data_IF_606400323138
#
_entry.id   IF_606400323138
#
_cell.length_a   1.000
_cell.length_b   1.000
_cell.length_c   1.000
_cell.angle_alpha   90.00
_cell.angle_beta   90.00
_cell.angle_gamma   90.00
#
_symmetry.space_group_name_H-M   'P 1'
#
loop_
_entity.id
_entity.type
_entity.pdbx_description
1 polymer ?
#
# COMPACT_ATOMS: atom_id res chain seq x y z
N UNK A 1 8.74 29.10 13.43
CA UNK A 1 8.33 28.24 12.87
C UNK A 1 6.40 28.26 12.99
N UNK A 2 6.52 28.66 11.49
CA UNK A 2 4.66 28.69 11.19
C UNK A 2 4.33 27.44 11.23
N UNK A 3 3.44 27.03 12.22
CA UNK A 3 2.38 26.20 12.34
C UNK A 3 1.34 25.68 11.11
N UNK A 4 1.86 25.81 10.04
CA UNK A 4 1.00 25.38 9.08
C UNK A 4 -0.19 24.90 9.03
N UNK A 5 -1.55 25.59 10.00
CA UNK A 5 -2.70 24.84 10.02
C UNK A 5 -3.05 25.00 8.62
N UNK A 6 -3.86 23.98 8.14
CA UNK A 6 -4.61 23.31 7.27
C UNK A 6 -6.08 24.93 7.12
N UNK A 7 -6.08 25.08 6.09
CA UNK A 7 -7.49 25.87 5.81
C UNK A 7 -8.76 24.75 5.91
N UNK A 8 -9.64 25.41 6.92
CA UNK A 8 -10.91 24.90 7.13
C UNK A 8 -11.81 24.25 6.16
N UNK A 9 -11.84 25.01 5.14
CA UNK A 9 -12.12 24.46 3.53
C UNK A 9 -11.20 23.72 3.03
N UNK A 10 -10.12 23.42 3.14
CA UNK A 10 -8.95 21.98 2.58
C UNK A 10 -9.88 21.11 3.32
N UNK A 11 -9.70 21.07 4.84
CA UNK A 11 -10.44 19.72 5.69
C UNK A 11 -11.15 19.49 5.16
N UNK A 12 -12.55 20.38 4.95
CA UNK A 12 -13.94 20.11 4.30
C UNK A 12 -14.04 19.29 3.08
N UNK A 13 -12.69 19.83 2.35
CA UNK A 13 -13.12 19.17 0.56
C UNK A 13 -12.45 17.51 1.11
N UNK A 14 -11.35 17.35 1.58
CA UNK A 14 -11.15 16.25 1.87
C UNK A 14 -11.78 15.44 2.83
N UNK A 15 -12.76 15.75 3.72
CA UNK A 15 -13.94 14.67 4.66
C UNK A 15 -14.97 14.55 3.36
N UNK A 16 -15.16 15.48 2.62
CA UNK A 16 -16.63 15.41 1.53
C UNK A 16 -15.89 13.91 0.35
N UNK A 17 -14.42 14.29 0.16
CA UNK A 17 -13.74 13.39 -0.68
C UNK A 17 -13.83 11.26 -0.45
N UNK A 18 -13.54 11.41 1.33
CA UNK A 18 -13.20 10.32 1.46
C UNK A 18 -15.01 9.99 1.91
N UNK A 19 -16.09 10.63 2.37
CA UNK A 19 -17.55 10.32 2.62
C UNK A 19 -18.32 9.85 0.78
N UNK A 20 -17.48 10.47 0.15
CA UNK A 20 -18.27 10.08 -1.36
C UNK A 20 -17.56 8.51 -1.58
N UNK A 21 -16.14 8.37 -1.18
CA UNK A 21 -15.60 7.41 -1.39
C UNK A 21 -15.99 6.25 -0.70
N UNK A 22 -16.46 6.30 0.85
CA UNK A 22 -16.94 5.29 1.41
C UNK A 22 -18.49 4.66 0.72
N UNK A 23 -18.97 5.83 -0.02
CA UNK A 23 -20.57 5.65 -0.57
C UNK A 23 -20.03 4.61 -1.72
N UNK A 24 -19.17 5.13 -2.46
CA UNK A 24 -18.99 4.68 -3.90
C UNK A 24 -18.27 3.22 -3.22
N UNK A 25 -17.67 2.90 -2.46
CA UNK A 25 -17.41 1.69 -1.63
C UNK A 25 -18.56 0.58 -1.68
N UNK A 26 -19.50 0.74 -0.91
CA UNK A 26 -20.82 0.62 -1.18
C UNK A 26 -21.69 0.18 -1.48
N UNK A 27 -21.39 0.79 -2.88
CA UNK A 27 -22.09 0.65 -3.91
C UNK A 27 -21.58 -0.31 -5.16
N UNK A 28 -20.36 -0.34 -4.93
CA UNK A 28 -19.84 -1.83 -6.01
C UNK A 28 -19.64 -3.09 -5.31
N UNK A 29 -20.03 -2.94 -4.35
CA UNK A 29 -20.47 -4.40 -3.42
C UNK A 29 -21.44 -5.35 -4.50
N UNK A 30 -22.58 -4.87 -5.03
CA UNK A 30 -23.01 -5.48 -5.81
C UNK A 30 -23.11 -5.70 -7.30
N UNK A 31 -21.90 -4.99 -7.94
CA UNK A 31 -21.50 -5.34 -9.17
C UNK A 31 -20.24 -6.68 -8.98
N UNK A 32 -19.70 -6.66 -7.85
CA UNK A 32 -18.99 -7.34 -7.53
C UNK A 32 -19.36 -8.95 -7.32
N UNK A 33 -20.48 -8.93 -6.57
CA UNK A 33 -21.02 -10.06 -6.95
C UNK A 33 -21.36 -11.13 -8.06
N UNK A 34 -21.87 -9.91 -8.91
CA UNK A 34 -21.65 -10.77 -10.56
C UNK A 34 -20.63 -10.71 -11.17
N UNK A 35 -19.69 -10.59 -10.79
CA UNK A 35 -18.45 -10.88 -11.02
C UNK A 35 -17.26 -11.49 -10.63
N UNK A 36 -17.79 -11.99 -9.35
CA UNK A 36 -17.24 -13.48 -8.62
C UNK A 36 -17.53 -14.91 -9.76
N UNK A 37 -18.91 -14.90 -10.37
CA UNK A 37 -18.86 -16.01 -11.24
C UNK A 37 -17.88 -16.83 -11.80
N UNK A 38 -16.95 -16.06 -12.36
CA UNK A 38 -15.78 -16.51 -13.28
C UNK A 38 -14.76 -16.72 -12.18
N UNK A 39 -14.82 -16.32 -11.18
CA UNK A 39 -13.76 -17.05 -10.32
C UNK A 39 -13.48 -17.97 -9.90
N UNK A 40 -15.13 -18.04 -9.38
CA UNK A 40 -15.87 -19.62 -8.44
C UNK A 40 -15.50 -20.54 -9.63
N UNK A 41 -14.91 -20.27 -10.91
CA UNK A 41 -14.79 -21.22 -11.55
C UNK A 41 -13.39 -22.09 -12.05
N UNK A 42 -12.46 -20.76 -11.59
CA UNK A 42 -11.47 -20.86 -11.72
C UNK A 42 -10.71 -20.91 -10.15
N UNK A 43 -11.23 -21.02 -9.11
CA UNK A 43 -11.19 -21.89 -7.93
C UNK A 43 -11.24 -23.54 -8.12
N UNK A 44 -11.55 -23.88 -8.73
CA UNK A 44 -11.92 -25.37 -9.02
C UNK A 44 -10.56 -26.00 -9.85
N UNK A 45 -10.22 -25.08 -10.53
CA UNK A 45 -9.35 -25.10 -11.39
C UNK A 45 -7.85 -24.96 -11.01
N UNK A 46 -7.68 -24.36 -10.11
CA UNK A 46 -6.57 -23.71 -9.10
C UNK A 46 -5.82 -24.97 -8.84
N UNK A 47 -4.22 -24.96 -9.86
CA UNK A 47 -3.31 -25.91 -9.56
C UNK A 47 -2.49 -26.17 -8.37
N UNK A 48 -2.72 -27.14 -7.32
CA UNK A 48 -1.91 -27.95 -5.92
C UNK A 48 -0.75 -26.50 -5.87
N UNK A 49 -0.38 -26.28 -6.70
CA UNK A 49 0.90 -25.51 -6.63
C UNK A 49 0.80 -24.16 -6.18
N UNK A 50 -0.41 -23.48 -6.52
CA UNK A 50 -0.84 -22.08 -5.78
C UNK A 50 -1.36 -22.31 -4.52
N UNK A 51 -1.85 -23.36 -3.98
CA UNK A 51 -1.92 -23.84 -2.59
C UNK A 51 -0.84 -23.38 -2.08
N UNK A 52 0.40 -24.51 -2.54
CA UNK A 52 1.58 -24.55 -1.14
C UNK A 52 1.85 -23.34 -1.55
N UNK A 53 2.21 -22.24 -2.38
CA UNK A 53 2.24 -21.01 -2.66
C UNK A 53 2.17 -19.82 -1.43
N UNK A 54 0.50 -20.41 -1.43
CA UNK A 54 -0.10 -19.56 -0.35
C UNK A 54 0.08 -19.47 1.41
N UNK A 55 0.54 -20.68 1.75
CA UNK A 55 1.14 -21.22 2.69
C UNK A 55 2.47 -20.38 3.01
N UNK A 56 3.79 -20.60 1.81
CA UNK A 56 4.56 -19.32 2.05
C UNK A 56 4.17 -18.25 1.86
N UNK A 57 3.36 -17.29 1.29
CA UNK A 57 3.18 -16.30 1.15
C UNK A 57 2.67 -15.98 3.01
N UNK A 58 1.93 -16.42 3.25
CA UNK A 58 0.89 -16.25 4.91
C UNK A 58 2.30 -16.48 6.28
N UNK A 59 3.16 -17.57 5.71
CA UNK A 59 4.27 -17.24 6.78
C UNK A 59 5.01 -15.95 6.33
N UNK A 60 5.30 -15.70 5.44
CA UNK A 60 5.94 -14.32 5.09
C UNK A 60 5.43 -13.17 5.61
N UNK A 61 4.08 -13.57 5.53
CA UNK A 61 3.39 -12.06 6.08
C UNK A 61 3.17 -12.33 7.91
N UNK A 62 3.21 -13.42 8.35
CA UNK A 62 3.20 -13.26 9.66
C UNK A 62 4.91 -13.51 10.26
N UNK A 63 5.78 -13.84 9.21
CA UNK A 63 7.35 -13.23 9.78
C UNK A 63 7.51 -11.67 9.67
N UNK A 64 6.75 -11.19 8.75
CA UNK A 64 6.46 -9.37 8.50
C UNK A 64 6.11 -9.28 9.85
N UNK A 65 4.91 -9.18 10.12
CA UNK A 65 3.92 -8.80 11.49
C UNK A 65 5.42 -8.98 13.09
N UNK A 66 5.63 -10.01 12.86
CA UNK A 66 6.12 -10.72 14.23
C UNK A 66 8.19 -10.12 14.20
N UNK A 67 8.50 -9.76 13.09
CA UNK A 67 10.16 -9.45 13.41
C UNK A 67 10.08 -7.68 12.61
N UNK A 68 9.18 -7.35 12.50
CA UNK A 68 9.19 -6.21 12.06
C UNK A 68 9.78 -5.84 10.49
N UNK A 69 9.04 -5.17 9.86
CA UNK A 69 9.50 -5.54 7.82
C UNK A 69 10.46 -4.44 7.66
N UNK A 70 11.52 -4.37 8.14
CA UNK A 70 12.75 -3.15 8.22
C UNK A 70 13.48 -3.75 6.84
N UNK A 71 12.94 -5.10 6.34
CA UNK A 71 13.72 -5.72 5.11
C UNK A 71 13.34 -4.69 3.78
N UNK A 72 11.71 -4.24 4.20
CA UNK A 72 10.95 -3.55 2.66
C UNK A 72 11.29 -2.51 2.76
N UNK A 73 10.91 -1.80 3.63
CA UNK A 73 11.16 0.01 3.50
C UNK A 73 12.34 0.68 4.99
N UNK A 74 13.24 1.44 4.27
CA UNK A 74 14.21 2.23 5.72
C UNK A 74 13.60 3.45 5.54
N UNK A 75 13.08 3.81 7.07
CA UNK A 75 12.61 4.83 7.38
C UNK A 75 13.18 5.90 7.19
N UNK A 76 14.76 5.77 7.78
CA UNK A 76 15.93 7.33 6.89
C UNK A 76 15.63 7.35 5.72
N UNK A 77 15.76 6.43 5.13
CA UNK A 77 16.01 6.29 3.67
C UNK A 77 14.75 7.05 2.92
N UNK A 78 13.31 6.58 3.29
CA UNK A 78 12.28 7.37 3.30
C UNK A 78 12.04 8.54 2.99
N UNK A 79 12.36 9.04 4.82
CA UNK A 79 12.28 10.35 4.75
C UNK A 79 13.48 11.31 4.53
N UNK A 80 14.56 11.39 3.54
CA UNK A 80 15.44 11.73 3.21
C UNK A 80 14.37 11.98 1.35
N UNK A 81 14.07 11.03 0.90
CA UNK A 81 13.09 11.03 -0.42
C UNK A 81 11.92 12.09 -0.34
N UNK A 82 11.20 12.14 1.20
CA UNK A 82 10.13 13.32 1.50
C UNK A 82 10.71 14.14 1.17
N UNK A 83 12.44 14.66 2.23
CA UNK A 83 12.53 15.78 1.85
C UNK A 83 13.20 16.42 0.45
N UNK A 84 13.47 15.48 -0.42
CA UNK A 84 13.96 15.92 -1.66
C UNK A 84 12.92 16.06 -2.58
N UNK A 85 11.43 15.48 -2.24
CA UNK A 85 10.42 15.84 -3.25
C UNK A 85 9.65 16.96 -2.79
N UNK A 86 9.82 17.26 -1.45
CA UNK A 86 9.27 18.46 -0.84
C UNK A 86 10.28 19.78 -0.77
N UNK A 87 11.32 19.43 -1.13
CA UNK A 87 12.44 20.35 -1.38
C UNK A 87 12.71 20.96 -0.20
N UNK A 88 12.67 20.46 0.65
CA UNK A 88 12.64 21.28 2.26
C UNK A 88 13.91 20.54 3.20
N UNK A 89 14.48 21.33 4.25
CA UNK A 89 15.43 20.77 4.92
C UNK A 89 15.22 18.85 5.50
N UNK A 90 16.18 18.52 5.60
CA UNK A 90 16.42 17.22 5.62
C UNK A 90 15.74 16.55 6.95
N UNK A 91 14.46 15.57 6.51
CA UNK A 91 13.86 15.02 8.40
C UNK A 91 14.84 13.76 8.44
N UNK A 92 14.85 14.30 9.81
CA UNK A 92 16.25 12.80 9.86
C UNK A 92 14.72 12.11 11.07
N UNK A 93 14.05 12.46 11.79
CA UNK A 93 12.90 11.85 12.61
C UNK A 93 11.49 11.48 11.83
N UNK A 94 11.19 10.83 12.10
CA UNK A 94 9.66 10.25 11.68
C UNK A 94 8.63 11.19 11.98
N UNK A 95 9.03 11.82 13.15
CA UNK A 95 8.15 12.64 14.31
C UNK A 95 8.38 14.49 13.49
N UNK A 96 9.14 14.51 12.78
CA UNK A 96 9.21 15.37 12.43
C UNK A 96 8.32 15.12 11.15
N UNK A 97 7.78 14.56 10.49
CA UNK A 97 6.74 14.72 9.51
C UNK A 97 4.99 14.85 10.18
N UNK A 98 4.99 15.02 11.51
CA UNK A 98 3.76 15.56 12.33
C UNK A 98 4.51 17.29 12.17
N UNK A 99 4.97 17.94 11.34
CA UNK A 99 5.44 19.44 11.06
C UNK A 99 4.54 19.77 9.71
N UNK A 100 4.65 18.93 8.70
CA UNK A 100 4.28 18.92 7.84
C UNK A 100 2.99 19.15 7.80
N UNK A 101 2.41 19.96 6.61
CA UNK A 101 0.82 19.96 6.25
C UNK A 101 0.41 18.57 5.68
N UNK A 102 -0.71 18.35 5.56
CA UNK A 102 -1.80 17.30 5.24
C UNK A 102 -1.45 17.29 3.24
N UNK A 103 -1.57 18.44 3.28
CA UNK A 103 -1.21 18.61 1.60
C UNK A 103 0.14 17.66 1.00
N UNK A 104 1.08 18.73 2.30
CA UNK A 104 2.65 17.95 1.78
C UNK A 104 2.66 16.43 1.76
N UNK A 105 1.65 15.48 2.71
CA UNK A 105 2.00 14.23 3.14
C UNK A 105 1.51 13.42 2.17
N UNK A 106 0.20 14.33 1.46
CA UNK A 106 -0.44 13.94 0.41
C UNK A 106 0.29 13.98 -1.00
N UNK A 107 1.14 15.07 -0.90
CA UNK A 107 1.77 14.84 -2.36
C UNK A 107 3.27 14.03 -2.60
N UNK A 108 4.00 13.53 -1.37
CA UNK A 108 4.70 12.64 -1.29
C UNK A 108 4.00 11.07 -0.97
N UNK A 109 2.90 10.90 -0.42
CA UNK A 109 2.37 9.84 -0.59
C UNK A 109 1.83 9.34 -1.96
N UNK A 110 1.04 10.39 -3.03
CA UNK A 110 1.00 10.18 -4.38
C UNK A 110 1.97 9.43 -5.16
N UNK A 111 3.14 10.49 -4.96
CA UNK A 111 5.01 10.11 -5.51
C UNK A 111 4.53 8.91 -5.17
N UNK A 112 5.08 8.50 -4.24
CA UNK A 112 5.43 6.97 -3.86
C UNK A 112 4.46 5.87 -4.38
N UNK A 113 3.12 6.42 -4.57
CA UNK A 113 1.85 5.51 -5.12
C UNK A 113 2.24 5.36 -6.89
N UNK A 114 2.41 6.75 -7.30
CA UNK A 114 3.20 6.98 -8.56
C UNK A 114 4.21 6.02 -8.99
N UNK A 115 5.07 6.15 -8.68
CA UNK A 115 6.08 5.46 -8.54
C UNK A 115 6.51 3.70 -8.86
N UNK A 116 5.28 3.64 -7.92
CA UNK A 116 5.04 1.83 -7.75
C UNK A 116 4.09 1.50 -8.64
N UNK A 117 3.21 2.27 -9.02
CA UNK A 117 2.39 1.54 -10.58
C UNK A 117 3.60 1.91 -11.56
N UNK A 118 4.26 2.22 -11.85
CA UNK A 118 4.92 2.28 -12.72
C UNK A 118 6.08 1.09 -12.80
N UNK A 119 6.57 1.27 -12.03
CA UNK A 119 7.42 -0.41 -11.65
C UNK A 119 6.14 -1.30 -11.92
N UNK A 120 5.04 -1.65 -11.52
CA UNK A 120 4.59 -2.99 -11.52
C UNK A 120 3.85 -3.34 -13.04
N UNK A 121 3.71 -1.54 -13.73
CA UNK A 121 3.73 -1.76 -15.62
C UNK A 121 4.68 -2.41 -15.71
N UNK A 122 5.67 -1.90 -15.25
CA UNK A 122 7.09 -2.47 -16.29
C UNK A 122 7.31 -4.10 -16.31
N UNK A 123 7.06 -4.17 -14.99
CA UNK A 123 7.08 -5.78 -14.23
C UNK A 123 6.10 -6.55 -14.93
N UNK A 124 4.87 -5.99 -15.27
CA UNK A 124 3.86 -7.02 -15.69
C UNK A 124 3.96 -7.15 -17.17
N UNK A 125 4.49 -6.22 -17.64
CA UNK A 125 4.66 -6.22 -18.94
C UNK A 125 5.56 -7.18 -19.63
N UNK A 126 7.19 -7.32 -19.01
CA UNK A 126 8.08 -8.23 -18.80
C UNK A 126 7.41 -9.87 -18.35
N UNK A 127 6.34 -10.08 -17.65
CA UNK A 127 6.16 -11.18 -17.25
C UNK A 127 5.13 -11.99 -17.59
N UNK A 128 4.28 -10.69 -18.19
CA UNK A 128 3.29 -11.68 -19.16
C UNK A 128 3.13 -12.34 -20.34
N UNK A 129 4.48 -12.62 -20.85
CA UNK A 129 4.80 -13.56 -21.78
C UNK A 129 4.71 -14.60 -21.36
N UNK A 130 5.45 -14.82 -19.89
CA UNK A 130 5.48 -16.51 -19.08
C UNK A 130 4.47 -17.13 -18.82
N UNK A 131 3.53 -16.92 -19.00
CA UNK A 131 1.99 -17.85 -19.10
C UNK A 131 1.90 -18.21 -17.45
N UNK A 132 0.97 -19.34 -17.14
CA UNK A 132 0.90 -19.61 -15.56
C UNK A 132 2.16 -19.83 -14.36
N UNK A 133 3.19 -20.07 -15.42
CA UNK A 133 4.45 -20.29 -14.25
C UNK A 133 4.75 -19.22 -13.85
N UNK A 134 4.30 -17.86 -14.45
CA UNK A 134 4.73 -16.28 -13.73
C UNK A 134 3.84 -16.03 -13.06
N UNK A 135 2.58 -16.04 -12.87
CA UNK A 135 2.41 -15.83 -11.95
C UNK A 135 2.72 -16.53 -10.53
N UNK A 136 3.29 -17.71 -10.16
CA UNK A 136 3.65 -17.75 -9.17
C UNK A 136 4.53 -17.07 -8.47
N UNK A 137 5.39 -16.50 -9.08
CA UNK A 137 6.18 -15.29 -8.87
C UNK A 137 6.27 -14.18 -8.70
N UNK A 138 4.66 -13.71 -9.07
CA UNK A 138 4.17 -12.41 -9.37
C UNK A 138 3.89 -12.24 -8.23
N UNK A 139 2.64 -13.02 -7.66
CA UNK A 139 2.58 -13.01 -6.53
C UNK A 139 3.23 -12.37 -5.23
N UNK A 140 4.08 -12.98 -5.23
CA UNK A 140 4.68 -12.64 -3.94
C UNK A 140 5.76 -11.31 -4.20
N UNK A 141 5.72 -11.02 -5.45
CA UNK A 141 6.82 -9.66 -5.58
C UNK A 141 5.36 -8.36 -5.47
N UNK A 142 4.34 -9.01 -6.22
CA UNK A 142 3.03 -8.03 -6.20
C UNK A 142 2.98 -7.46 -4.34
N UNK A 143 2.97 -8.73 -3.79
CA UNK A 143 2.54 -8.47 -2.28
C UNK A 143 3.60 -7.59 -1.85
N UNK A 144 4.79 -8.14 -2.10
CA UNK A 144 6.19 -7.37 -1.23
C UNK A 144 5.73 -5.80 -1.53
N UNK A 145 5.74 -5.52 -3.26
CA UNK A 145 5.19 -4.18 -3.64
C UNK A 145 4.25 -3.13 -3.04
N UNK A 146 3.08 -4.27 -2.85
CA UNK A 146 2.23 -3.24 -1.86
C UNK A 146 2.12 -3.20 -0.70
N UNK A 147 2.82 -4.14 0.29
CA UNK A 147 3.08 -3.43 1.82
C UNK A 147 4.08 -2.91 1.31
N UNK A 148 5.39 -2.54 0.76
CA UNK A 148 6.00 -1.53 0.62
C UNK A 148 5.54 -0.33 0.43
N UNK A 149 4.60 -0.10 -0.17
CA UNK A 149 3.54 1.05 -0.57
C UNK A 149 2.74 1.81 0.61
N UNK A 150 2.29 0.60 1.09
CA UNK A 150 1.67 1.08 2.54
C UNK A 150 2.60 1.32 3.64
N UNK A 151 3.64 0.75 3.59
CA UNK A 151 5.12 1.35 4.07
C UNK A 151 5.35 2.47 4.25
N UNK A 152 5.41 3.01 2.93
CA UNK A 152 6.00 4.40 2.51
C UNK A 152 4.73 5.61 2.54
N UNK A 153 3.43 4.25 2.47
CA UNK A 153 2.20 6.20 2.80
C UNK A 153 2.33 6.27 4.21
N UNK A 154 2.53 4.90 4.93
CA UNK A 154 2.40 4.88 6.59
C UNK A 154 3.46 5.93 7.51
N UNK A 155 4.78 6.05 6.40
CA UNK A 155 6.03 7.14 7.03
C UNK A 155 5.93 8.34 6.18
N UNK A 156 4.77 8.56 5.56
CA UNK A 156 4.66 9.57 4.45
C UNK A 156 3.98 10.07 5.55
N UNK A 157 2.70 9.88 6.43
CA UNK A 157 1.83 10.46 7.39
C UNK A 157 2.67 9.83 8.90
N UNK A 158 3.50 10.06 9.17
CA UNK A 158 4.65 9.91 10.66
C UNK A 158 3.97 8.56 11.09
N UNK A 159 3.53 7.44 10.36
CA UNK A 159 3.30 6.53 11.36
C UNK A 159 4.63 5.53 11.12
N UNK A 160 5.30 5.18 12.01
CA UNK A 160 6.34 4.21 12.18
C UNK A 160 5.87 2.85 11.92
N UNK A 161 6.47 1.86 10.73
CA UNK A 161 5.84 0.74 10.30
C UNK A 161 6.87 -0.03 10.61
N UNK A 162 7.93 -0.10 11.76
CA UNK A 162 8.61 -0.54 13.23
C UNK A 162 7.37 -0.98 14.53
N UNK A 163 6.97 -0.27 14.65
CA UNK A 163 5.88 -0.02 15.51
C UNK A 163 4.81 -1.36 15.44
N UNK A 164 4.86 -2.16 16.07
CA UNK A 164 3.60 -3.30 16.38
C UNK A 164 2.15 -3.26 15.95
N UNK A 165 1.93 -2.18 16.15
CA UNK A 165 0.33 -1.52 16.06
C UNK A 165 0.22 -1.02 14.47
N UNK A 166 1.52 -0.35 14.23
CA UNK A 166 1.24 0.19 12.79
C UNK A 166 1.35 -1.00 11.68
N UNK A 167 2.42 -1.84 11.82
CA UNK A 167 2.04 -3.41 10.99
C UNK A 167 1.01 -4.39 11.10
N UNK A 168 0.28 -4.23 12.30
CA UNK A 168 -0.90 -5.10 12.30
C UNK A 168 -2.16 -3.62 11.20
N UNK A 169 -2.13 -3.28 11.41
CA UNK A 169 -2.90 -2.19 11.04
C UNK A 169 -2.72 -2.09 9.40
N UNK A 170 -1.41 -2.05 8.82
CA UNK A 170 -0.94 -2.38 7.44
C UNK A 170 -1.54 -3.42 7.15
N UNK A 171 -0.87 -4.28 7.49
CA UNK A 171 -1.69 -5.56 6.90
C UNK A 171 -3.63 -6.00 7.00
N UNK A 172 -3.89 -5.12 7.85
CA UNK A 172 -5.21 -4.81 7.90
C UNK A 172 -5.80 -4.07 6.35
N UNK A 173 -5.30 -3.11 6.23
CA UNK A 173 -4.90 -2.40 4.89
C UNK A 173 -5.15 -3.39 3.93
N UNK A 174 -3.73 -3.90 3.43
CA UNK A 174 -3.27 -5.11 2.80
C UNK A 174 -4.52 -5.88 2.64
N UNK A 175 -5.23 -6.56 3.61
CA UNK A 175 -6.07 -7.43 3.65
C UNK A 175 -7.42 -6.92 2.79
N UNK A 176 -7.54 -5.45 3.15
CA UNK A 176 -8.96 -4.57 2.61
C UNK A 176 -8.80 -4.48 1.42
N UNK A 177 -7.67 -3.77 0.39
CA UNK A 177 -7.56 -3.75 -0.76
C UNK A 177 -7.39 -5.24 -1.30
N UNK A 178 -7.04 -6.35 -1.04
CA UNK A 178 -6.86 -7.69 -1.51
C UNK A 178 -8.47 -8.17 -1.54
N UNK A 179 -9.51 -7.50 -0.36
CA UNK A 179 -10.76 -8.29 -0.52
C UNK A 179 -11.75 -8.01 -1.65
N UNK A 180 -11.25 -6.94 -2.30
CA UNK A 180 -11.78 -6.49 -3.57
C UNK A 180 -11.31 -6.59 -4.98
N UNK A 181 -10.37 -7.65 -4.84
CA UNK A 181 -9.99 -8.50 -6.02
C UNK A 181 -10.67 -9.98 -5.77
#
# INVERSE_FOLDING_TARGET
>A
LGVFMETKEYLITQLNEIEKWEKDQKSVFFWEKIGRIPFMILDKITPKFIHDKIGVILDELSKYVNAGGQYLVSVPSTLIRMSKELSIEELTEIEMVNQLSLEQMDRVSNDFIASRKQFAKVQGATTGFGGMFTIAIDIPILLGLTLKTLQEIAISYGYDPNDQMERVFIIKCLQFTSADI
#
